data_IF_404480078035
#
_entry.id   IF_404480078035
#
_cell.length_a   1.000
_cell.length_b   1.000
_cell.length_c   1.000
_cell.angle_alpha   90.00
_cell.angle_beta   90.00
_cell.angle_gamma   90.00
#
_symmetry.space_group_name_H-M   'P 1'
#
loop_
_entity.id
_entity.type
_entity.pdbx_description
1 polymer ?
#
# COMPACT_ATOMS: atom_id res chain seq x y z
N UNK A 1 -6.58 -10.26 -31.86
CA UNK A 1 -6.95 -9.01 -30.96
C UNK A 1 -6.69 -8.02 -31.89
N UNK A 2 -7.78 -7.35 -31.80
CA UNK A 2 -7.66 -5.84 -32.37
C UNK A 2 -6.85 -4.99 -32.00
N UNK A 3 -6.17 -4.30 -33.18
CA UNK A 3 -5.30 -3.35 -32.23
C UNK A 3 -6.06 -2.41 -31.52
N UNK A 4 -6.86 -2.24 -31.55
CA UNK A 4 -7.61 -0.91 -30.51
C UNK A 4 -7.62 -1.76 -29.06
N UNK A 5 -8.29 -2.87 -28.87
CA UNK A 5 -8.29 -4.02 -27.72
C UNK A 5 -7.14 -3.70 -27.00
N UNK A 6 -6.05 -4.12 -27.34
CA UNK A 6 -4.75 -4.16 -27.00
C UNK A 6 -4.17 -3.02 -25.99
N UNK A 7 -4.79 -1.66 -26.63
CA UNK A 7 -4.02 -0.16 -26.33
C UNK A 7 -4.94 0.10 -25.07
N UNK A 8 -6.04 -0.45 -25.28
CA UNK A 8 -7.08 -0.28 -23.94
C UNK A 8 -6.50 -0.74 -22.90
N UNK A 9 -5.87 -1.98 -22.97
CA UNK A 9 -5.13 -2.62 -21.63
C UNK A 9 -3.80 -2.04 -21.40
N UNK A 10 -3.53 -0.98 -21.94
CA UNK A 10 -2.27 -0.39 -21.39
C UNK A 10 -2.62 0.81 -20.40
N UNK A 11 -1.63 1.27 -19.49
CA UNK A 11 -1.74 2.15 -18.49
C UNK A 11 -1.50 3.34 -19.65
N UNK A 12 -1.99 4.68 -19.30
CA UNK A 12 -2.01 6.13 -19.79
C UNK A 12 -0.27 6.46 -19.68
N UNK A 13 1.06 5.56 -18.72
CA UNK A 13 2.30 6.49 -18.84
C UNK A 13 2.78 5.03 -19.93
N UNK A 14 2.34 3.81 -20.08
CA UNK A 14 2.91 3.46 -21.31
C UNK A 14 2.26 2.98 -22.34
N UNK A 15 0.90 3.47 -22.91
CA UNK A 15 0.49 4.42 -24.05
C UNK A 15 1.29 5.85 -24.61
N UNK A 16 1.42 6.82 -23.52
CA UNK A 16 2.28 7.75 -23.80
C UNK A 16 3.77 7.48 -24.26
N UNK A 17 4.65 6.71 -23.72
CA UNK A 17 5.87 6.83 -24.00
C UNK A 17 6.62 5.24 -24.68
N UNK A 18 5.22 4.66 -25.02
CA UNK A 18 5.62 3.30 -25.69
C UNK A 18 4.95 2.95 -27.29
N UNK A 19 4.01 3.63 -27.37
CA UNK A 19 3.27 3.71 -28.38
C UNK A 19 3.48 3.49 -29.85
N UNK A 20 4.28 4.94 -29.72
CA UNK A 20 4.88 5.66 -31.18
C UNK A 20 6.22 4.49 -31.30
N UNK A 21 6.92 3.97 -30.31
CA UNK A 21 7.76 3.25 -30.73
C UNK A 21 7.66 1.42 -31.16
N UNK A 22 6.05 1.07 -30.85
CA UNK A 22 5.14 -0.16 -31.34
C UNK A 22 5.30 0.48 -32.52
N UNK A 23 4.41 1.37 -32.96
CA UNK A 23 3.95 1.48 -34.21
C UNK A 23 4.57 1.83 -35.83
N UNK A 24 5.76 2.41 -35.10
CA UNK A 24 6.93 2.65 -35.76
C UNK A 24 7.59 1.02 -36.00
N UNK A 25 7.30 0.09 -35.55
CA UNK A 25 7.81 -1.08 -35.46
C UNK A 25 9.11 -1.39 -34.90
N UNK A 26 9.76 -0.19 -34.25
CA UNK A 26 10.54 -0.58 -32.85
C UNK A 26 10.34 -1.22 -31.78
N UNK A 27 9.74 -2.61 -32.05
CA UNK A 27 9.17 -3.64 -30.90
C UNK A 27 10.11 -3.60 -29.49
N UNK A 28 11.80 -3.88 -29.73
CA UNK A 28 12.31 -4.24 -28.89
C UNK A 28 12.38 -2.90 -28.22
N UNK A 29 12.74 -1.54 -28.47
CA UNK A 29 12.57 -0.39 -28.12
C UNK A 29 11.52 -0.07 -27.25
N UNK A 30 10.45 -0.20 -27.48
CA UNK A 30 9.04 0.11 -26.97
C UNK A 30 8.93 -1.06 -25.76
N UNK A 31 9.89 -2.38 -25.77
CA UNK A 31 9.14 -3.27 -24.64
C UNK A 31 10.25 -2.94 -23.60
N UNK A 32 11.89 -2.10 -24.08
CA UNK A 32 12.82 -1.86 -22.89
C UNK A 32 12.50 -0.34 -22.03
N UNK A 33 11.48 0.12 -22.88
CA UNK A 33 11.29 1.51 -22.37
C UNK A 33 9.66 1.57 -21.52
N UNK A 34 8.75 0.37 -21.99
CA UNK A 34 8.06 -0.13 -21.04
C UNK A 34 8.67 -0.52 -19.44
N UNK A 35 9.77 -1.54 -19.97
CA UNK A 35 10.11 -1.50 -17.77
C UNK A 35 10.80 -0.79 -17.71
N UNK A 36 11.43 0.34 -18.03
CA UNK A 36 11.86 1.75 -17.65
C UNK A 36 11.00 2.74 -17.04
N UNK A 37 10.17 2.48 -17.68
CA UNK A 37 8.84 3.62 -17.01
C UNK A 37 8.36 2.92 -15.65
N UNK A 38 8.13 1.51 -15.43
CA UNK A 38 7.99 1.32 -14.49
C UNK A 38 8.95 1.14 -13.36
N UNK A 39 10.21 1.30 -13.59
CA UNK A 39 11.76 1.52 -12.93
C UNK A 39 11.60 3.19 -12.16
N UNK A 40 11.44 4.13 -13.16
CA UNK A 40 11.20 5.35 -12.97
C UNK A 40 9.51 5.85 -12.09
N UNK A 41 8.49 4.59 -12.39
CA UNK A 41 7.62 4.84 -11.86
C UNK A 41 7.80 4.46 -10.28
N UNK A 42 8.61 3.48 -9.65
CA UNK A 42 9.27 3.28 -8.39
C UNK A 42 9.93 3.93 -8.00
N UNK A 43 10.72 5.02 -8.43
CA UNK A 43 11.42 6.07 -7.95
C UNK A 43 10.61 7.43 -7.84
N UNK A 44 9.94 7.78 -8.29
CA UNK A 44 8.59 8.57 -8.43
C UNK A 44 8.18 8.41 -7.22
N UNK A 45 7.41 7.43 -6.89
CA UNK A 45 6.86 7.21 -5.76
C UNK A 45 7.19 7.11 -4.42
N UNK A 46 8.30 7.05 -4.41
CA UNK A 46 9.34 7.05 -3.29
C UNK A 46 10.16 8.36 -3.04
N UNK A 47 10.25 9.04 -4.36
CA UNK A 47 11.00 10.42 -4.19
C UNK A 47 12.37 9.97 -4.03
N UNK A 48 13.11 9.37 -4.32
CA UNK A 48 14.14 9.17 -4.68
C UNK A 48 15.31 9.11 -5.43
N UNK A 49 16.34 9.99 -5.11
CA UNK A 49 17.55 10.00 -6.45
C UNK A 49 18.36 9.05 -6.40
N UNK A 50 17.78 7.80 -5.99
CA UNK A 50 18.83 6.74 -5.92
C UNK A 50 19.42 6.08 -6.91
N UNK A 51 20.48 5.84 -7.52
CA UNK A 51 21.05 5.38 -8.58
C UNK A 51 20.81 3.76 -9.01
N UNK A 52 20.32 2.95 -8.02
CA UNK A 52 19.66 1.71 -7.82
C UNK A 52 18.73 1.74 -8.74
N UNK A 53 18.80 0.31 -9.32
CA UNK A 53 17.92 -0.19 -10.29
C UNK A 53 17.63 -1.54 -10.47
N UNK A 54 16.37 -1.98 -10.98
CA UNK A 54 15.84 -3.56 -11.32
C UNK A 54 16.11 -4.39 -9.97
N UNK A 55 16.25 -5.10 -9.89
CA UNK A 55 16.63 -6.02 -8.52
C UNK A 55 16.50 -5.23 -7.94
N UNK A 56 18.20 -4.68 -7.39
CA UNK A 56 18.10 -3.91 -6.24
C UNK A 56 17.11 -3.00 -5.85
N UNK A 57 16.35 -2.43 -6.67
CA UNK A 57 15.27 -1.26 -6.55
C UNK A 57 14.17 -1.86 -5.95
N UNK A 58 13.77 -3.31 -6.00
CA UNK A 58 12.53 -3.62 -5.85
C UNK A 58 12.97 -4.24 -4.38
N UNK A 59 14.20 -5.20 -4.05
CA UNK A 59 14.77 -5.64 -2.59
C UNK A 59 14.84 -4.19 -1.66
N UNK A 60 15.05 -3.24 -2.01
CA UNK A 60 14.66 -1.39 -1.26
C UNK A 60 13.36 -1.35 -0.89
N UNK A 61 13.28 -1.73 -2.00
CA UNK A 61 11.70 -0.57 -1.63
C UNK A 61 10.45 -2.05 -1.15
N UNK A 62 10.17 -3.12 -1.88
CA UNK A 62 9.22 -4.03 -1.33
C UNK A 62 9.42 -4.85 -0.30
N UNK A 63 11.28 -5.04 -0.09
CA UNK A 63 11.91 -6.11 0.57
C UNK A 63 11.73 -5.81 1.82
N UNK A 64 11.42 -6.96 2.94
CA UNK A 64 12.00 -6.87 4.29
C UNK A 64 13.12 -7.34 4.64
N UNK A 65 14.29 -6.52 4.95
CA UNK A 65 15.48 -7.01 4.77
C UNK A 65 15.39 -7.29 6.52
N UNK A 66 16.28 -8.53 6.90
CA UNK A 66 16.07 -9.69 8.11
C UNK A 66 16.69 -8.18 9.44
N UNK A 67 17.21 -6.69 9.15
CA UNK A 67 18.15 -5.79 9.45
C UNK A 67 16.92 -4.71 9.94
N UNK A 68 16.54 -4.68 8.46
CA UNK A 68 15.67 -3.39 9.03
C UNK A 68 14.31 -3.51 8.26
N UNK A 69 13.74 -3.69 9.53
CA UNK A 69 12.07 -4.51 9.85
C UNK A 69 10.81 -2.99 9.39
N UNK A 70 11.18 -2.20 7.83
CA UNK A 70 10.38 -1.46 7.78
C UNK A 70 10.42 -1.92 6.13
N UNK A 71 9.13 -2.03 5.50
CA UNK A 71 8.83 -1.86 4.01
C UNK A 71 8.79 -0.53 3.37
N UNK A 72 9.76 -0.06 2.66
CA UNK A 72 9.56 1.40 2.00
C UNK A 72 8.17 1.44 1.67
N UNK A 73 8.02 0.66 0.70
CA UNK A 73 6.05 0.37 -0.15
C UNK A 73 5.55 -0.26 0.19
N UNK A 74 4.66 -0.32 0.39
CA UNK A 74 3.50 -1.17 0.67
C UNK A 74 2.53 -1.12 -0.50
N UNK A 75 2.01 -2.47 -0.63
CA UNK A 75 0.74 -2.98 -1.57
C UNK A 75 -0.55 -3.15 -0.63
N UNK A 76 -1.24 -2.82 -1.05
CA UNK A 76 -2.56 -2.91 -0.35
C UNK A 76 -3.32 -4.72 -0.44
N UNK A 77 -2.29 -5.14 0.11
CA UNK A 77 -2.17 -6.84 0.12
C UNK A 77 -1.64 -6.84 1.61
N UNK A 78 -2.05 -8.45 1.61
CA UNK A 78 -1.03 -8.83 3.18
C UNK A 78 -0.03 -9.41 2.60
N UNK A 79 0.98 -9.54 3.76
CA UNK A 79 2.20 -9.80 4.44
C UNK A 79 3.08 -10.36 2.84
N UNK A 80 1.64 -12.09 2.65
CA UNK A 80 2.19 -12.84 2.30
C UNK A 80 2.10 -12.28 0.44
N UNK A 81 1.31 -11.76 0.12
CA UNK A 81 0.90 -11.39 -1.74
C UNK A 81 1.72 -9.96 -1.31
N UNK A 82 2.29 -9.54 -0.64
CA UNK A 82 3.33 -8.39 -0.57
C UNK A 82 4.98 -9.01 -1.02
N UNK A 83 4.38 -10.01 -0.29
CA UNK A 83 6.17 -11.56 -0.59
C UNK A 83 6.34 -11.38 -1.77
N UNK A 84 4.80 -11.82 -2.62
CA UNK A 84 4.84 -12.84 -3.92
C UNK A 84 4.75 -11.50 -5.42
N UNK A 85 4.52 -10.23 -4.64
CA UNK A 85 4.73 -8.93 -5.54
C UNK A 85 6.11 -8.23 -5.71
N UNK A 86 6.78 -8.87 -4.47
CA UNK A 86 8.21 -8.51 -4.62
C UNK A 86 8.73 -9.29 -5.99
N UNK A 87 8.58 -10.87 -5.77
CA UNK A 87 8.93 -11.80 -6.55
C UNK A 87 8.42 -11.59 -7.84
N UNK A 88 7.20 -11.01 -8.05
CA UNK A 88 6.51 -10.36 -9.60
C UNK A 88 7.50 -9.37 -10.14
N UNK A 89 7.68 -8.16 -9.32
CA UNK A 89 8.98 -7.16 -9.52
C UNK A 89 10.04 -8.17 -10.29
N UNK A 90 11.00 -8.58 -9.18
CA UNK A 90 12.21 -8.94 -9.20
C UNK A 90 12.19 -10.04 -10.76
N UNK A 91 11.10 -10.99 -10.90
CA UNK A 91 11.25 -11.55 -11.94
C UNK A 91 11.07 -10.84 -13.24
N UNK A 92 10.10 -10.08 -13.16
CA UNK A 92 9.63 -9.24 -14.60
C UNK A 92 11.38 -8.28 -14.74
N UNK A 93 12.28 -7.82 -13.68
CA UNK A 93 13.20 -7.15 -13.79
C UNK A 93 14.37 -8.28 -14.37
N UNK A 94 14.64 -8.88 -13.63
CA UNK A 94 15.33 -9.96 -13.97
C UNK A 94 15.65 -10.83 -15.91
N UNK A 95 14.50 -11.05 -15.48
CA UNK A 95 13.82 -11.48 -17.39
C UNK A 95 13.90 -10.73 -18.18
N UNK A 96 12.66 -9.54 -18.37
CA UNK A 96 12.85 -8.87 -19.20
C UNK A 96 13.50 -7.59 -19.72
N UNK A 97 13.37 -6.93 -18.18
CA UNK A 97 14.77 -5.36 -18.55
C UNK A 97 15.97 -6.30 -19.30
N UNK A 98 16.46 -7.55 -18.70
CA UNK A 98 17.94 -7.85 -19.07
C UNK A 98 17.41 -8.61 -20.53
N UNK A 99 16.44 -9.23 -20.90
CA UNK A 99 16.12 -9.56 -22.48
C UNK A 99 16.73 -8.64 -22.73
N UNK A 100 15.57 -7.58 -22.77
CA UNK A 100 15.25 -5.94 -23.91
C UNK A 100 17.18 -5.97 -24.05
N UNK A 101 17.45 -5.16 -22.98
CA UNK A 101 19.01 -4.83 -22.87
C UNK A 101 19.95 -5.11 -23.25
N UNK A 102 20.36 -6.66 -23.25
CA UNK A 102 21.55 -7.76 -23.73
C UNK A 102 21.46 -8.50 -24.51
N UNK A 103 20.70 -9.35 -24.38
CA UNK A 103 20.19 -10.31 -25.34
C UNK A 103 19.64 -9.67 -26.77
N UNK A 104 20.68 -10.13 -27.97
CA UNK A 104 20.67 -9.04 -29.23
C UNK A 104 19.30 -10.37 -29.88
N UNK A 105 18.00 -11.21 -29.03
CA UNK A 105 17.19 -11.74 -29.44
C UNK A 105 16.10 -10.40 -30.11
N UNK A 106 15.72 -10.92 -31.34
CA UNK A 106 14.80 -10.01 -31.92
C UNK A 106 13.51 -10.21 -30.71
N UNK A 107 13.04 -8.99 -30.21
CA UNK A 107 11.61 -8.87 -29.76
C UNK A 107 10.36 -8.62 -30.84
N UNK A 108 9.96 -9.61 -31.14
CA UNK A 108 8.87 -9.84 -31.79
C UNK A 108 7.73 -9.00 -31.61
N UNK A 109 6.77 -8.40 -32.54
CA UNK A 109 5.50 -7.82 -31.89
C UNK A 109 4.88 -8.26 -30.62
N UNK A 110 4.04 -9.47 -31.07
CA UNK A 110 3.75 -10.06 -30.01
C UNK A 110 4.00 -10.23 -28.64
N UNK A 111 5.67 -10.75 -28.63
CA UNK A 111 6.96 -10.41 -27.29
C UNK A 111 6.70 -8.80 -26.84
N UNK A 112 6.63 -7.65 -27.44
CA UNK A 112 6.36 -6.68 -27.17
C UNK A 112 5.42 -6.42 -26.36
N UNK A 113 3.72 -6.87 -27.41
CA UNK A 113 2.36 -6.11 -26.66
C UNK A 113 2.31 -6.60 -25.47
N UNK A 114 3.29 -7.77 -24.84
CA UNK A 114 2.95 -8.64 -23.33
C UNK A 114 3.66 -7.97 -22.76
N UNK A 115 5.07 -7.60 -22.87
CA UNK A 115 5.95 -6.51 -21.64
C UNK A 115 5.01 -5.38 -21.47
N UNK A 116 4.37 -5.05 -23.06
CA UNK A 116 3.92 -3.47 -22.49
C UNK A 116 2.45 -3.75 -21.58
N UNK A 117 1.99 -4.71 -21.79
CA UNK A 117 1.09 -5.43 -21.14
C UNK A 117 1.06 -5.46 -19.14
N UNK A 118 2.40 -6.55 -19.29
CA UNK A 118 2.59 -6.42 -17.95
C UNK A 118 3.20 -5.15 -17.33
N UNK A 119 3.99 -4.55 -17.91
CA UNK A 119 4.24 -3.10 -17.69
C UNK A 119 3.37 -2.28 -17.06
N UNK A 120 2.11 -2.14 -18.06
CA UNK A 120 0.72 -1.83 -17.42
C UNK A 120 0.11 -2.19 -16.26
N UNK A 121 0.55 -3.39 -15.99
CA UNK A 121 -0.14 -4.41 -14.16
C UNK A 121 1.00 -3.66 -13.14
N UNK A 122 1.78 -3.56 -13.49
CA UNK A 122 3.32 -3.42 -12.45
C UNK A 122 2.67 -1.97 -12.26
N UNK A 123 2.68 -0.75 -13.00
CA UNK A 123 2.20 0.05 -12.69
C UNK A 123 1.19 0.77 -11.90
N UNK A 124 0.01 -0.03 -12.22
CA UNK A 124 -1.14 -0.43 -11.49
C UNK A 124 -0.87 -0.96 -9.76
N UNK A 125 -0.48 -1.59 -10.01
CA UNK A 125 -0.09 -2.33 -8.26
C UNK A 125 1.11 -0.87 -7.59
N UNK A 126 2.33 -0.22 -8.41
CA UNK A 126 3.16 0.63 -7.65
C UNK A 126 1.99 1.73 -7.54
N UNK A 127 0.75 2.49 -8.58
CA UNK A 127 0.07 3.83 -8.02
C UNK A 127 -1.03 3.33 -6.82
N UNK A 128 -1.40 2.01 -7.06
CA UNK A 128 -2.09 1.68 -5.66
C UNK A 128 -0.96 1.10 -4.11
N UNK A 129 -0.10 1.17 -4.40
CA UNK A 129 1.00 1.44 -3.04
C UNK A 129 0.73 2.63 -1.92
N UNK A 130 1.09 2.41 -1.21
CA UNK A 130 1.35 3.42 -0.15
C UNK A 130 2.76 3.33 0.57
N UNK A 131 3.45 4.84 0.77
CA UNK A 131 4.71 5.14 1.28
C UNK A 131 4.28 4.44 2.50
N UNK A 132 5.48 4.12 3.25
CA UNK A 132 5.89 3.87 5.34
C UNK A 132 5.83 4.86 5.62
N UNK A 133 5.17 5.06 7.38
CA UNK A 133 6.14 6.17 7.54
C UNK A 133 7.11 6.65 7.82
N UNK A 134 8.19 6.02 7.54
CA UNK A 134 9.91 6.50 8.27
C UNK A 134 9.88 6.81 7.02
N UNK A 135 9.43 6.87 5.78
CA UNK A 135 9.83 7.59 4.55
C UNK A 135 8.62 8.48 4.17
N UNK A 136 7.72 9.15 4.55
CA UNK A 136 6.86 10.48 4.83
C UNK A 136 7.53 11.03 5.98
N UNK A 137 9.10 10.86 6.46
CA UNK A 137 9.64 11.36 7.44
C UNK A 137 9.55 11.35 9.01
N UNK A 138 8.86 10.56 9.00
CA UNK A 138 8.23 10.01 11.08
C UNK A 138 7.09 11.21 11.16
N UNK A 139 6.56 11.20 12.45
CA UNK A 139 5.82 12.91 13.07
C UNK A 139 5.86 13.97 11.70
N UNK A 140 6.72 14.25 11.86
CA UNK A 140 6.86 15.46 11.38
C UNK A 140 6.43 15.65 9.87
N UNK A 141 6.59 14.53 9.12
CA UNK A 141 6.51 14.63 7.63
C UNK A 141 5.02 13.97 7.61
N UNK A 142 4.27 13.27 8.47
CA UNK A 142 2.63 12.88 8.67
C UNK A 142 2.18 13.92 8.89
N UNK A 143 2.28 14.82 10.03
CA UNK A 143 1.87 16.16 10.00
C UNK A 143 1.51 16.85 8.71
N UNK A 144 2.99 17.29 8.20
CA UNK A 144 3.16 18.36 6.74
C UNK A 144 2.94 17.57 5.50
N UNK A 145 2.29 16.18 5.47
CA UNK A 145 0.85 15.61 4.56
C UNK A 145 -0.32 16.46 4.77
N UNK A 146 -0.41 17.05 5.70
CA UNK A 146 -2.35 17.68 5.95
C UNK A 146 -3.68 16.88 6.15
N UNK A 147 -2.91 15.18 6.60
CA UNK A 147 -3.88 13.92 6.82
C UNK A 147 -3.91 14.12 8.24
N UNK A 148 -2.87 14.70 8.88
CA UNK A 148 -3.58 14.98 10.67
C UNK A 148 -3.13 16.54 10.77
N UNK A 149 -4.04 17.11 11.51
CA UNK A 149 -3.68 18.59 11.63
C UNK A 149 -2.80 18.90 12.50
N UNK A 150 -2.54 17.80 13.32
CA UNK A 150 -1.80 17.92 14.81
C UNK A 150 -1.11 16.82 15.23
N UNK A 151 -0.19 16.65 16.37
CA UNK A 151 0.29 15.62 17.65
C UNK A 151 -0.95 15.31 18.14
N UNK A 152 -1.63 16.16 18.68
CA UNK A 152 -2.82 15.99 19.74
C UNK A 152 -3.97 14.96 18.98
N UNK A 153 -4.14 15.80 17.73
CA UNK A 153 -5.09 14.80 17.28
C UNK A 153 -4.62 13.41 16.69
N UNK A 154 -3.59 12.60 15.94
CA UNK A 154 -2.87 11.43 15.96
C UNK A 154 -3.03 10.79 17.43
N UNK A 155 -2.47 11.21 18.37
CA UNK A 155 -2.12 10.61 19.82
C UNK A 155 -3.44 10.57 19.99
N UNK A 156 -4.43 11.64 20.29
CA UNK A 156 -6.20 11.28 20.40
C UNK A 156 -6.57 9.95 20.04
N UNK A 157 -6.52 10.33 18.50
CA UNK A 157 -7.30 8.57 17.85
C UNK A 157 -6.62 7.46 18.23
N UNK A 158 -5.57 7.45 17.81
CA UNK A 158 -4.25 5.80 17.94
C UNK A 158 -5.19 5.65 19.78
N UNK A 159 -4.75 6.33 20.69
CA UNK A 159 -5.42 6.02 22.05
C UNK A 159 -6.73 6.10 22.06
N UNK A 160 -7.65 6.22 21.18
CA UNK A 160 -9.03 5.99 21.39
C UNK A 160 -9.53 5.06 20.65
N UNK A 161 -8.38 4.67 19.75
CA UNK A 161 -9.04 2.81 18.71
C UNK A 161 -8.24 1.96 19.52
N UNK A 162 -6.84 2.25 20.55
CA UNK A 162 -6.64 1.35 21.38
C UNK A 162 -7.44 0.59 22.57
N UNK A 163 -8.09 2.15 23.23
CA UNK A 163 -9.21 1.63 24.16
C UNK A 163 -10.66 0.59 23.67
N UNK A 164 -10.84 0.72 22.70
CA UNK A 164 -11.94 0.05 21.61
C UNK A 164 -11.17 -1.41 20.99
N UNK A 165 -9.97 -1.80 21.86
CA UNK A 165 -9.66 -3.23 20.94
C UNK A 165 -10.18 -4.67 21.52
N UNK A 166 -11.52 -4.60 22.26
CA UNK A 166 -12.35 -5.45 23.17
C UNK A 166 -13.36 -5.93 22.24
N UNK A 167 -13.64 -6.95 22.00
CA UNK A 167 -14.59 -8.14 20.98
C UNK A 167 -16.28 -7.73 21.85
N UNK A 168 -16.35 -6.98 23.39
CA UNK A 168 -17.16 -6.72 24.15
C UNK A 168 -17.48 -5.21 24.39
N UNK A 169 -16.53 -4.56 23.68
CA UNK A 169 -16.51 -2.98 23.85
C UNK A 169 -18.00 -2.71 22.63
N UNK A 170 -19.10 -1.72 22.82
CA UNK A 170 -19.89 -1.31 22.13
C UNK A 170 -19.01 -0.32 21.28
N UNK A 171 -18.86 -0.36 20.06
CA UNK A 171 -17.73 0.32 19.36
C UNK A 171 -18.87 1.51 18.34
N UNK A 172 -20.51 1.31 18.99
CA UNK A 172 -21.48 1.89 18.03
C UNK A 172 -21.18 3.49 18.42
N UNK A 173 -19.99 3.88 19.38
CA UNK A 173 -19.66 5.46 19.77
C UNK A 173 -18.56 5.12 19.04
N UNK A 174 -17.92 4.93 19.06
CA UNK A 174 -16.32 4.88 18.94
C UNK A 174 -16.10 6.04 17.58
N UNK A 175 -17.07 5.72 16.36
CA UNK A 175 -16.43 6.66 15.31
C UNK A 175 -17.08 8.15 15.41
N UNK A 176 -18.51 8.28 16.03
CA UNK A 176 -19.10 9.62 16.54
C UNK A 176 -17.66 10.52 17.25
N UNK A 177 -17.31 9.81 18.57
CA UNK A 177 -16.15 10.17 19.54
C UNK A 177 -15.00 10.51 18.32
N UNK A 178 -14.39 9.97 17.70
CA UNK A 178 -13.23 9.99 17.09
C UNK A 178 -13.69 11.54 15.75
N UNK A 179 -14.63 11.60 15.37
CA UNK A 179 -15.26 12.67 15.20
C UNK A 179 -15.66 13.93 15.45
N UNK A 180 -16.11 14.33 17.05
CA UNK A 180 -16.93 15.32 17.34
C UNK A 180 -15.13 15.20 18.71
N UNK A 181 -14.36 14.84 18.98
CA UNK A 181 -13.59 15.27 20.15
C UNK A 181 -12.29 15.75 19.02
N UNK A 182 -11.62 15.01 17.99
CA UNK A 182 -10.42 15.25 17.20
C UNK A 182 -10.90 15.39 16.42
N UNK A 183 -12.01 15.59 15.27
CA UNK A 183 -12.26 15.81 13.93
C UNK A 183 -11.61 14.87 13.08
N UNK A 184 -11.86 13.77 13.73
CA UNK A 184 -11.30 12.36 12.46
C UNK A 184 -12.30 11.86 11.98
N UNK A 185 -11.83 11.19 10.76
CA UNK A 185 -12.81 11.20 9.53
C UNK A 185 -12.25 9.89 8.81
N UNK A 186 -13.28 9.44 7.99
CA UNK A 186 -12.42 8.13 7.00
C UNK A 186 -10.99 8.11 6.51
N UNK A 187 -10.55 9.40 5.86
CA UNK A 187 -9.45 9.49 5.45
C UNK A 187 -8.60 9.13 6.78
N UNK A 188 -8.50 9.79 8.05
CA UNK A 188 -7.27 9.67 8.91
C UNK A 188 -7.35 8.09 9.24
N UNK A 189 -8.52 7.54 9.33
CA UNK A 189 -8.88 6.04 9.95
C UNK A 189 -7.87 5.53 8.82
N UNK A 190 -8.09 5.13 7.68
CA UNK A 190 -7.55 5.06 6.21
C UNK A 190 -6.31 5.03 6.19
N UNK A 191 -5.64 6.47 6.63
CA UNK A 191 -4.27 6.60 6.80
C UNK A 191 -3.21 5.43 7.94
N UNK A 192 -4.33 5.50 9.01
CA UNK A 192 -3.58 4.32 10.14
C UNK A 192 -3.43 3.49 9.57
N UNK A 193 -4.09 2.48 8.70
CA UNK A 193 -4.75 1.43 8.65
C UNK A 193 -3.51 1.33 7.31
N UNK A 194 -3.55 2.00 6.59
CA UNK A 194 -2.39 2.16 5.42
C UNK A 194 -0.63 1.94 5.66
N UNK A 195 -0.70 2.66 6.71
CA UNK A 195 0.73 3.03 7.46
C UNK A 195 0.87 2.27 8.63
N UNK A 196 -0.15 1.09 8.49
CA UNK A 196 0.29 0.01 9.38
C UNK A 196 0.61 0.59 11.20
N UNK A 197 -0.08 1.28 11.52
CA UNK A 197 -0.20 1.91 13.04
C UNK A 197 -1.18 1.11 14.04
N UNK A 198 -2.51 0.64 13.15
CA UNK A 198 -3.60 -0.18 13.68
C UNK A 198 -3.76 -1.22 12.60
N UNK A 199 -4.50 -2.23 13.05
CA UNK A 199 -4.51 -3.33 12.38
C UNK A 199 -6.54 -3.75 12.71
N UNK A 200 -7.01 -3.80 11.82
CA UNK A 200 -8.23 -4.27 12.21
C UNK A 200 -8.34 -5.48 11.94
N UNK A 201 -9.51 -6.64 13.04
CA UNK A 201 -9.43 -7.34 13.12
C UNK A 201 -11.14 -8.02 13.05
N UNK A 202 -11.28 -8.77 12.22
CA UNK A 202 -12.83 -9.21 12.33
C UNK A 202 -12.63 -11.20 12.37
N UNK A 203 -13.45 -11.38 13.56
CA UNK A 203 -13.77 -12.35 13.26
C UNK A 203 -15.35 -12.74 13.09
N UNK A 204 -15.96 -14.21 13.06
CA UNK A 204 -17.26 -14.30 13.44
C UNK A 204 -17.69 -14.81 14.41
N UNK A 205 -19.06 -14.20 14.92
CA UNK A 205 -19.17 -13.99 16.04
C UNK A 205 -20.38 -15.48 16.02
N UNK A 206 -20.21 -16.27 16.80
CA UNK A 206 -20.38 -17.27 17.48
C UNK A 206 -20.97 -16.92 19.00
N UNK A 207 -22.62 -16.16 19.01
CA UNK A 207 -23.47 -15.93 19.98
C UNK A 207 -23.30 -17.27 21.13
N UNK A 208 -23.35 -17.09 22.32
CA UNK A 208 -23.71 -17.98 23.43
C UNK A 208 -25.17 -18.85 23.79
N UNK A 209 -24.93 -19.42 24.42
CA UNK A 209 -26.69 -20.40 24.33
C UNK A 209 -27.86 -19.60 25.00
N UNK A 210 -27.46 -18.36 26.01
CA UNK A 210 -27.97 -17.35 26.42
C UNK A 210 -28.32 -16.27 25.71
N UNK A 211 -27.10 -15.71 24.48
CA UNK A 211 -27.86 -14.59 23.83
C UNK A 211 -28.59 -15.59 22.48
N UNK A 212 -28.21 -16.92 22.36
CA UNK A 212 -29.09 -17.56 21.21
C UNK A 212 -30.77 -17.32 21.98
N UNK A 213 -31.05 -17.08 22.78
CA UNK A 213 -32.27 -17.79 23.47
C UNK A 213 -32.79 -16.01 23.25
N UNK A 214 -32.18 -15.39 23.65
CA UNK A 214 -32.52 -13.74 23.63
C UNK A 214 -32.45 -13.13 21.96
N UNK A 215 -31.89 -13.94 21.30
CA UNK A 215 -31.94 -13.30 19.94
C UNK A 215 -32.84 -13.63 18.43
N UNK A 216 -33.96 -14.92 19.57
CA UNK A 216 -35.02 -15.28 18.84
C UNK A 216 -36.49 -14.56 18.95
N UNK A 217 -35.99 -13.06 19.64
CA UNK A 217 -36.65 -12.24 20.02
C UNK A 217 -36.42 -10.83 18.87
N UNK A 218 -35.39 -10.87 18.34
CA UNK A 218 -34.69 -9.63 18.15
C UNK A 218 -34.15 -9.89 16.70
N UNK A 219 -34.71 -9.81 15.83
CA UNK A 219 -34.00 -9.98 14.18
C UNK A 219 -32.85 -9.60 13.89
N UNK A 220 -31.36 -11.03 13.54
CA UNK A 220 -30.40 -11.02 13.24
C UNK A 220 -29.23 -10.30 14.15
N UNK A 221 -28.20 -11.51 14.60
CA UNK A 221 -27.80 -11.21 15.66
C UNK A 221 -26.36 -10.58 14.34
N UNK A 222 -25.29 -9.92 15.27
CA UNK A 222 -24.34 -9.15 13.87
C UNK A 222 -23.28 -10.37 13.51
N UNK A 223 -23.30 -11.10 12.21
CA UNK A 223 -22.48 -12.41 12.05
C UNK A 223 -20.53 -12.21 11.76
N UNK A 224 -20.74 -10.88 11.82
CA UNK A 224 -19.36 -10.76 12.81
C UNK A 224 -18.89 -9.62 13.81
N UNK A 225 -17.84 -9.60 14.40
CA UNK A 225 -17.53 -8.52 15.41
C UNK A 225 -16.05 -8.48 14.68
N UNK A 226 -15.66 -6.78 14.91
CA UNK A 226 -14.55 -6.12 14.38
C UNK A 226 -14.03 -5.21 15.38
N UNK A 227 -13.03 -4.99 15.67
CA UNK A 227 -12.13 -4.16 16.48
C UNK A 227 -10.50 -3.52 15.95
N UNK A 228 -10.15 -2.96 16.56
CA UNK A 228 -8.91 -2.40 15.94
C UNK A 228 -8.07 -2.73 16.72
N UNK A 229 -6.98 -3.14 16.69
CA UNK A 229 -5.71 -3.03 17.89
C UNK A 229 -4.65 -2.47 16.94
N UNK A 230 -3.74 -1.96 17.91
CA UNK A 230 -2.10 -0.86 17.55
C UNK A 230 -1.92 -2.41 17.18
N UNK A 231 -0.65 -2.15 15.69
CA UNK A 231 0.70 -2.58 15.78
C UNK A 231 1.46 -2.19 16.65
N UNK A 232 2.78 -3.24 16.27
CA UNK A 232 4.32 -2.51 17.36
C UNK A 232 4.38 -0.89 16.76
N UNK A 233 4.42 -0.74 16.00
CA UNK A 233 4.50 0.65 14.94
C UNK A 233 3.48 1.52 15.51
N UNK A 234 2.08 1.49 15.61
CA UNK A 234 1.30 2.23 16.62
C UNK A 234 1.92 2.67 17.99
N UNK A 235 1.97 1.36 18.73
CA UNK A 235 2.12 1.76 19.96
C UNK A 235 3.88 2.42 20.47
N UNK A 236 4.41 2.18 19.47
CA UNK A 236 5.96 3.29 19.22
C UNK A 236 5.38 4.57 18.82
N UNK A 237 4.64 4.88 18.60
CA UNK A 237 4.40 6.18 17.76
C UNK A 237 3.75 6.88 18.73
N UNK A 238 2.92 6.35 19.63
CA UNK A 238 2.33 6.46 20.69
C UNK A 238 3.17 7.24 21.67
N UNK A 239 4.07 6.10 21.78
CA UNK A 239 5.73 6.11 22.93
C UNK A 239 6.47 7.77 23.10
N UNK A 240 6.53 8.11 21.38
CA UNK A 240 7.08 8.77 20.66
C UNK A 240 6.16 10.30 20.88
N UNK A 241 4.95 10.50 20.46
CA UNK A 241 4.35 11.25 20.84
C UNK A 241 4.10 11.98 22.28
N UNK A 242 3.87 11.03 23.37
CA UNK A 242 3.90 10.89 24.65
C UNK A 242 5.00 11.94 25.07
N UNK A 243 6.31 11.58 24.76
CA UNK A 243 7.72 11.88 24.90
C UNK A 243 7.94 13.28 24.73
N UNK A 244 6.73 13.37 23.42
CA UNK A 244 6.83 15.22 22.54
C UNK A 244 6.20 15.74 23.62
N UNK A 245 5.24 15.40 23.93
CA UNK A 245 4.59 16.12 24.70
C UNK A 245 4.85 17.03 26.06
N UNK A 246 5.25 16.00 26.83
CA UNK A 246 6.30 16.11 28.33
C UNK A 246 7.46 17.12 27.77
N UNK A 247 7.99 17.21 26.60
CA UNK A 247 9.27 17.87 26.73
C UNK A 247 8.30 19.51 26.72
N UNK A 248 7.29 19.89 26.34
CA UNK A 248 6.64 21.15 25.87
C UNK A 248 5.92 21.51 26.97
N UNK A 249 5.63 20.97 28.24
CA UNK A 249 5.17 21.14 29.70
C UNK A 249 6.28 21.45 30.46
#
# INVERSE_FOLDING_TARGET
>A
MDIIEFIELLSPRIRKHCIHLYDDGYYKHAAHEAMTQVELALKEKVQTKDIRFGKKLVDDLLGTNSEKTTIKLRLPLGDTLQKHAKTLFEGAFMYYRNYTAHDGAEIDEKSCIRIMVLASELLEVIDASSLNYADLGGIDGLLKSGVFSSEKQLHGMLKMLDQYHLPDGDGSGLFEKLFYEFGIGDEQIEAVIELDFVRYTEVEYVPDLEELKSAWQTSNPPQTMGWFELTDLGEKIIGELEKRSDKLA
#
